data_IF_320636170446
#
_entry.id   IF_320636170446
#
_cell.length_a   1.000
_cell.length_b   1.000
_cell.length_c   1.000
_cell.angle_alpha   90.00
_cell.angle_beta   90.00
_cell.angle_gamma   90.00
#
_symmetry.space_group_name_H-M   'P 1'
#
loop_
_entity.id
_entity.type
_entity.pdbx_description
1 polymer ?
#
# COMPACT_ATOMS: atom_id res chain seq x y z
N UNK A 1 -12.42 41.99 3.69
CA UNK A 1 -11.55 40.93 3.84
C UNK A 1 -12.00 39.42 3.79
N UNK A 2 -12.19 38.72 2.50
CA UNK A 2 -13.21 37.79 2.94
C UNK A 2 -11.81 35.99 2.74
N UNK A 3 -12.21 35.56 3.67
CA UNK A 3 -10.77 34.53 4.11
C UNK A 3 -11.62 33.51 2.34
N UNK A 4 -10.19 32.95 2.15
CA UNK A 4 -10.54 32.08 0.99
C UNK A 4 -10.86 30.74 2.05
N UNK A 5 -12.11 30.06 1.68
CA UNK A 5 -12.73 28.91 2.22
C UNK A 5 -11.76 27.73 1.35
N UNK A 6 -11.36 27.11 2.64
CA UNK A 6 -10.41 25.97 2.42
C UNK A 6 -11.11 25.00 1.02
N UNK A 7 -10.07 25.28 0.09
CA UNK A 7 -10.81 24.09 -0.57
C UNK A 7 -11.02 22.75 -0.58
N UNK A 8 -11.43 22.15 -0.85
CA UNK A 8 -12.00 20.36 -0.36
C UNK A 8 -10.72 20.31 -1.09
N UNK A 9 -9.67 19.59 -1.36
CA UNK A 9 -8.32 19.32 -1.54
C UNK A 9 -8.99 17.79 -2.19
N UNK A 10 -8.98 17.94 -4.19
CA UNK A 10 -9.22 16.57 -4.95
C UNK A 10 -7.75 16.17 -4.39
N UNK A 11 -7.90 15.05 -2.93
CA UNK A 11 -6.86 14.16 -3.35
C UNK A 11 -7.37 13.47 -4.68
N UNK A 12 -6.86 13.36 -5.70
CA UNK A 12 -7.25 12.59 -6.16
C UNK A 12 -6.88 11.03 -5.52
N UNK A 13 -7.75 9.90 -6.07
CA UNK A 13 -7.48 9.19 -5.31
C UNK A 13 -6.41 8.21 -5.77
N UNK A 14 -5.96 8.36 -6.94
CA UNK A 14 -4.75 8.25 -7.07
C UNK A 14 -3.80 8.47 -6.19
N UNK A 15 -3.16 9.84 -5.79
CA UNK A 15 -2.33 10.38 -4.83
C UNK A 15 -2.38 9.63 -3.23
N UNK A 16 -4.24 9.36 -3.19
CA UNK A 16 -4.19 8.90 -1.79
C UNK A 16 -3.63 7.30 -2.50
N UNK A 17 -3.95 6.76 -2.94
CA UNK A 17 -3.27 5.29 -3.50
C UNK A 17 -2.17 4.91 -3.46
N UNK A 18 -1.14 5.99 -3.72
CA UNK A 18 0.60 6.29 -3.97
C UNK A 18 0.96 6.56 -2.77
N UNK A 19 -0.12 7.01 -1.75
CA UNK A 19 0.53 7.44 -0.74
C UNK A 19 0.29 6.49 0.16
N UNK A 20 -1.24 5.74 0.20
CA UNK A 20 -1.23 4.20 0.81
C UNK A 20 0.09 2.99 0.49
N UNK A 21 0.33 3.28 -0.50
CA UNK A 21 1.09 2.08 -1.48
C UNK A 21 2.54 2.30 -0.39
N UNK A 22 3.14 3.45 -0.20
CA UNK A 22 4.18 3.61 0.43
C UNK A 22 4.37 3.84 1.73
N UNK A 23 3.36 3.87 2.72
CA UNK A 23 3.20 3.68 3.46
C UNK A 23 3.28 2.17 4.23
N UNK A 24 2.36 1.49 3.09
CA UNK A 24 2.30 -0.03 3.38
C UNK A 24 3.57 -0.06 3.67
N UNK A 25 4.24 -0.13 1.98
CA UNK A 25 5.85 -0.64 1.94
C UNK A 25 7.18 -0.46 2.84
N UNK A 26 6.54 0.63 3.97
CA UNK A 26 7.72 0.85 4.58
C UNK A 26 7.41 0.25 6.29
N UNK A 27 5.94 -0.44 6.50
CA UNK A 27 5.71 -0.93 7.15
C UNK A 27 5.96 -2.23 7.88
N UNK A 28 6.43 -2.66 8.96
CA UNK A 28 7.56 -3.35 9.13
C UNK A 28 6.45 -4.60 8.90
N UNK A 29 5.54 -5.03 9.06
CA UNK A 29 4.84 -6.50 8.40
C UNK A 29 4.98 -6.38 7.14
N UNK A 30 4.45 -5.84 6.03
CA UNK A 30 5.02 -5.83 4.80
C UNK A 30 6.73 -6.34 4.44
N UNK A 31 7.32 -5.64 4.93
CA UNK A 31 8.88 -5.52 4.96
C UNK A 31 9.23 -7.56 5.15
N UNK A 32 8.78 -8.04 6.26
CA UNK A 32 9.05 -8.96 6.42
C UNK A 32 8.41 -10.18 5.72
N UNK A 33 7.10 -9.82 5.55
CA UNK A 33 6.81 -10.44 4.17
C UNK A 33 6.93 -10.61 3.17
N UNK A 34 7.34 -9.23 2.39
CA UNK A 34 8.02 -9.28 0.86
C UNK A 34 9.46 -10.21 1.26
N UNK A 35 10.58 -10.33 2.73
CA UNK A 35 11.94 -10.91 2.74
C UNK A 35 11.45 -12.46 2.44
N UNK A 36 10.41 -12.87 3.31
CA UNK A 36 9.97 -14.34 2.99
C UNK A 36 9.87 -14.73 1.40
N UNK A 37 9.00 -13.94 0.59
CA UNK A 37 8.48 -14.21 -0.63
C UNK A 37 9.68 -13.73 -1.68
N UNK A 38 10.77 -12.83 -1.56
CA UNK A 38 11.79 -12.81 -2.11
C UNK A 38 12.85 -14.12 -2.24
N UNK A 39 12.57 -14.63 -0.84
CA UNK A 39 13.66 -15.97 -0.70
C UNK A 39 13.05 -16.84 -1.28
N UNK A 40 11.55 -16.71 -1.87
CA UNK A 40 10.92 -17.81 -2.70
C UNK A 40 11.00 -17.68 -3.93
N UNK A 41 11.20 -16.77 -4.43
CA UNK A 41 11.59 -15.89 -5.93
C UNK A 41 10.14 -15.65 -6.33
N UNK A 42 9.23 -15.53 -5.63
CA UNK A 42 7.61 -15.19 -6.01
C UNK A 42 7.48 -13.44 -5.94
N UNK A 43 8.42 -12.66 -5.90
CA UNK A 43 8.86 -11.38 -6.07
C UNK A 43 9.64 -10.48 -7.06
N UNK A 44 10.44 -11.35 -7.63
CA UNK A 44 11.73 -10.54 -8.24
C UNK A 44 10.72 -9.58 -10.11
N UNK A 45 9.52 -10.26 -10.29
CA UNK A 45 8.86 -9.27 -11.43
C UNK A 45 7.94 -8.75 -10.74
N UNK A 46 7.61 -8.75 -9.44
CA UNK A 46 5.94 -7.97 -9.26
C UNK A 46 6.33 -6.39 -9.37
N UNK A 47 5.39 -5.39 -9.41
CA UNK A 47 5.54 -4.18 -9.37
C UNK A 47 4.93 -3.91 -7.53
N UNK A 48 5.55 -3.20 -7.35
CA UNK A 48 5.10 -2.09 -5.43
C UNK A 48 3.40 -2.61 -5.43
N UNK A 49 2.61 -2.52 -6.58
CA UNK A 49 1.12 -2.29 -6.55
C UNK A 49 0.69 -3.81 -6.52
N UNK A 50 1.23 -4.21 -7.20
CA UNK A 50 0.89 -6.23 -6.82
C UNK A 50 1.39 -6.67 -5.51
N UNK A 51 2.65 -6.67 -5.49
CA UNK A 51 3.11 -6.42 -3.98
C UNK A 51 1.99 -5.91 -2.95
N UNK A 52 1.95 -4.70 -2.99
CA UNK A 52 1.14 -4.42 -1.90
C UNK A 52 -0.32 -4.75 -1.87
N UNK A 53 -1.24 -4.97 -2.95
CA UNK A 53 -2.23 -5.35 -3.12
C UNK A 53 -2.46 -7.41 -2.48
N UNK A 54 -1.32 -7.90 -3.01
CA UNK A 54 -1.01 -9.48 -2.62
C UNK A 54 -0.60 -9.93 -1.02
N UNK A 55 0.07 -8.68 -0.73
CA UNK A 55 0.13 -8.58 0.96
C UNK A 55 -1.31 -8.10 1.69
N UNK A 56 -1.88 -7.58 1.18
CA UNK A 56 -3.34 -6.51 1.39
C UNK A 56 -4.13 -8.03 1.60
N UNK A 57 -4.40 -8.52 0.05
CA UNK A 57 -4.91 -9.78 0.21
C UNK A 57 -5.37 -11.19 1.32
N UNK A 58 -3.59 -11.33 1.28
CA UNK A 58 -3.30 -12.17 2.53
C UNK A 58 -3.84 -11.66 3.92
N UNK A 59 -2.97 -10.96 4.11
CA UNK A 59 -3.32 -10.26 5.40
C UNK A 59 -5.26 -9.94 5.31
N UNK A 60 -6.06 -9.91 4.53
CA UNK A 60 -7.33 -9.75 5.25
C UNK A 60 -7.69 -11.24 5.35
N UNK A 61 -7.50 -12.60 4.29
CA UNK A 61 -7.56 -13.49 4.15
C UNK A 61 -7.37 -14.43 5.55
N UNK A 62 -6.25 -13.85 5.99
CA UNK A 62 -5.70 -14.05 7.62
C UNK A 62 -6.78 -13.84 8.54
N UNK A 63 -7.53 -12.48 8.65
CA UNK A 63 -8.24 -11.98 9.69
C UNK A 63 -9.79 -12.28 9.17
N UNK A 64 -10.01 -13.03 8.38
CA UNK A 64 -11.90 -13.39 7.77
C UNK A 64 -11.41 -14.95 8.62
N UNK A 65 -11.15 -15.23 9.25
CA UNK A 65 -11.06 -16.69 9.58
C UNK A 65 -11.02 -16.29 11.42
#
# INVERSE_FOLDING_TARGET
MTLPAAQPSQFSEDATWNSLKQVIAQSSGFQRWLAERASLGQTQSLQLEQLVSRYLRETLETLAY
#
